data_IF_348065499843
#
_entry.id   IF_348065499843
#
_cell.length_a   1.000
_cell.length_b   1.000
_cell.length_c   1.000
_cell.angle_alpha   90.00
_cell.angle_beta   90.00
_cell.angle_gamma   90.00
#
_symmetry.space_group_name_H-M   'P 1'
#
loop_
_entity.id
_entity.type
_entity.pdbx_description
1 polymer ?
#
# COMPACT_ATOMS: atom_id res chain seq x y z
N UNK A 1 -25.45 -5.65 -19.60
CA UNK A 1 -24.76 -5.41 -18.66
C UNK A 1 -23.68 -4.34 -19.16
N UNK A 2 -24.42 -3.30 -17.87
CA UNK A 2 -23.30 -2.01 -17.93
C UNK A 2 -22.38 -2.35 -17.50
N UNK A 3 -20.91 -2.02 -17.61
CA UNK A 3 -19.62 -2.41 -17.86
C UNK A 3 -19.06 -2.02 -16.13
N UNK A 4 -18.88 -2.68 -15.76
CA UNK A 4 -18.36 -2.01 -13.78
C UNK A 4 -17.41 -0.91 -14.19
N UNK A 5 -18.00 0.27 -13.95
CA UNK A 5 -16.67 1.23 -14.14
C UNK A 5 -16.35 1.42 -12.88
N UNK A 6 -15.19 0.86 -12.41
CA UNK A 6 -14.28 1.17 -11.53
C UNK A 6 -14.17 2.59 -11.00
N UNK A 7 -14.13 2.88 -10.00
CA UNK A 7 -13.64 4.31 -8.92
C UNK A 7 -12.02 4.94 -9.61
N UNK A 8 -11.99 5.53 -9.31
CA UNK A 8 -10.46 5.90 -10.07
C UNK A 8 -9.68 5.55 -8.82
N UNK A 9 -9.75 5.46 -7.30
CA UNK A 9 -9.47 5.29 -6.42
C UNK A 9 -9.42 3.61 -6.42
N UNK A 10 -10.26 3.16 -6.50
CA UNK A 10 -9.81 1.35 -7.31
C UNK A 10 -8.87 1.46 -8.11
N UNK A 11 -8.67 2.06 -9.36
CA UNK A 11 -7.67 1.86 -10.09
C UNK A 11 -6.34 1.95 -10.08
N UNK A 12 -6.19 3.45 -9.22
CA UNK A 12 -5.08 3.51 -8.43
C UNK A 12 -4.13 2.42 -7.63
N UNK A 13 -5.17 2.08 -6.92
CA UNK A 13 -5.17 1.00 -5.96
C UNK A 13 -4.85 -0.34 -6.01
N UNK A 14 -5.13 -0.86 -7.22
CA UNK A 14 -5.00 -1.45 -8.55
C UNK A 14 -3.13 -1.15 -8.84
N UNK A 15 -2.95 -0.25 -9.61
CA UNK A 15 -1.87 0.07 -9.85
C UNK A 15 -0.68 0.29 -8.80
N UNK A 16 -1.05 0.39 -7.42
CA UNK A 16 -0.29 -0.19 -6.87
C UNK A 16 0.22 -1.28 -6.25
N UNK A 17 -1.17 -2.07 -6.20
CA UNK A 17 -0.77 -3.84 -6.23
C UNK A 17 -0.01 -4.21 -6.77
N UNK A 18 -0.30 -3.94 -8.29
CA UNK A 18 0.56 -3.99 -9.51
C UNK A 18 1.87 -4.06 -9.59
N UNK A 19 1.85 -2.78 -9.24
CA UNK A 19 3.74 -2.20 -8.91
C UNK A 19 3.94 -2.97 -8.06
N UNK A 20 3.67 -3.42 -6.60
CA UNK A 20 4.32 -4.41 -5.23
C UNK A 20 4.79 -5.84 -5.92
N UNK A 21 3.32 -6.26 -6.67
CA UNK A 21 3.53 -7.78 -7.69
C UNK A 21 4.71 -7.61 -8.12
N UNK A 22 4.66 -6.81 -9.27
CA UNK A 22 5.89 -6.94 -10.00
C UNK A 22 7.51 -6.37 -9.14
N UNK A 23 7.66 -5.85 -8.43
CA UNK A 23 8.64 -5.38 -7.82
C UNK A 23 8.83 -6.86 -6.77
N UNK A 24 8.15 -7.19 -5.94
CA UNK A 24 8.29 -8.66 -4.97
C UNK A 24 8.68 -9.65 -5.95
N UNK A 25 8.44 -9.63 -6.80
CA UNK A 25 8.43 -10.56 -7.76
C UNK A 25 10.18 -10.82 -8.53
N UNK A 26 10.29 -9.72 -8.45
CA UNK A 26 11.48 -9.32 -9.20
C UNK A 26 12.81 -9.33 -7.89
N UNK A 27 12.03 -9.22 -6.60
CA UNK A 27 13.09 -9.37 -5.69
C UNK A 27 13.28 -10.86 -5.09
N UNK A 28 12.35 -11.63 -5.29
CA UNK A 28 12.45 -12.94 -5.24
C UNK A 28 13.57 -13.34 -6.51
N UNK A 29 13.20 -13.13 -7.60
CA UNK A 29 14.17 -13.55 -8.26
C UNK A 29 15.80 -13.50 -7.90
N UNK A 30 16.01 -11.72 -7.66
CA UNK A 30 17.20 -11.13 -7.38
C UNK A 30 17.74 -12.03 -6.38
N UNK A 31 17.05 -12.39 -4.88
CA UNK A 31 16.57 -13.12 -4.09
C UNK A 31 17.50 -14.68 -4.64
N UNK A 32 16.98 -15.13 -5.39
CA UNK A 32 17.36 -16.57 -5.73
C UNK A 32 18.59 -16.76 -6.60
N UNK A 33 19.01 -15.77 -7.38
CA UNK A 33 20.19 -15.42 -8.41
C UNK A 33 21.18 -15.32 -6.99
N UNK A 34 20.96 -14.31 -6.13
CA UNK A 34 22.21 -14.01 -4.57
C UNK A 34 22.37 -15.46 -4.19
N UNK A 35 21.16 -16.07 -3.87
CA UNK A 35 21.52 -17.52 -2.97
C UNK A 35 22.34 -18.58 -3.57
N UNK A 36 22.37 -18.55 -4.89
CA UNK A 36 22.91 -19.44 -5.91
C UNK A 36 24.11 -18.77 -5.83
N UNK A 37 24.64 -17.24 -6.12
CA UNK A 37 26.24 -16.47 -6.21
C UNK A 37 26.93 -17.02 -4.85
N UNK A 38 26.08 -16.79 -3.85
CA UNK A 38 26.57 -17.32 -1.81
C UNK A 38 26.60 -18.38 -2.22
N UNK A 39 26.20 -19.51 -2.81
CA UNK A 39 26.37 -20.97 -2.76
C UNK A 39 27.67 -21.94 -3.43
N UNK A 40 27.72 -20.72 -4.54
CA UNK A 40 29.08 -21.10 -5.81
C UNK A 40 30.09 -20.31 -5.40
N UNK A 41 30.22 -19.11 -3.97
CA UNK A 41 31.26 -18.32 -3.85
C UNK A 41 32.31 -19.27 -2.82
N UNK A 42 33.39 -18.60 -2.87
CA UNK A 42 34.71 -19.17 -2.35
C UNK A 42 34.18 -19.45 -0.74
N UNK A 43 33.37 -18.90 -0.22
CA UNK A 43 33.01 -18.96 0.88
C UNK A 43 31.93 -20.34 1.28
N UNK A 44 31.76 -20.57 0.65
CA UNK A 44 30.26 -21.75 1.09
C UNK A 44 31.53 -23.09 0.56
N UNK A 45 30.69 -23.85 1.32
CA UNK A 45 31.18 -25.81 0.92
C UNK A 45 30.70 -26.23 -0.13
N UNK A 46 29.99 -25.58 -1.14
CA UNK A 46 29.27 -25.89 -2.17
C UNK A 46 27.79 -26.43 -1.76
N UNK A 47 26.81 -26.32 -3.71
CA UNK A 47 25.66 -26.80 -2.87
C UNK A 47 25.13 -28.30 -2.47
N UNK A 48 24.36 -28.26 -2.00
CA UNK A 48 23.57 -29.58 -0.89
C UNK A 48 23.36 -30.42 -2.40
N UNK A 49 23.01 -31.36 -1.59
CA UNK A 49 22.39 -32.45 -2.88
C UNK A 49 20.89 -32.28 -3.34
N UNK A 50 20.49 -31.83 -2.35
CA UNK A 50 19.24 -30.97 -2.99
C UNK A 50 18.99 -29.71 -3.43
N UNK A 51 19.60 -29.28 -3.97
CA UNK A 51 20.10 -27.76 -4.04
C UNK A 51 19.42 -27.83 -5.52
N UNK A 52 18.45 -26.89 -6.40
CA UNK A 52 18.30 -26.81 -7.63
C UNK A 52 17.93 -25.44 -7.54
N UNK A 53 18.62 -24.77 -8.44
CA UNK A 53 18.29 -23.28 -9.07
C UNK A 53 17.31 -22.81 -9.28
N UNK A 54 16.34 -23.94 -10.58
CA UNK A 54 14.59 -23.64 -10.75
C UNK A 54 13.73 -24.07 -9.99
N UNK A 55 13.92 -24.74 -8.56
CA UNK A 55 13.13 -25.49 -7.76
C UNK A 55 13.05 -24.01 -6.85
N UNK A 56 14.24 -23.49 -6.36
CA UNK A 56 14.51 -22.19 -4.96
C UNK A 56 14.16 -21.89 -6.27
N UNK A 57 13.89 -21.07 -7.51
CA UNK A 57 13.45 -20.10 -8.57
C UNK A 57 12.11 -19.61 -8.35
N UNK A 58 11.45 -21.05 -8.73
CA UNK A 58 10.03 -21.37 -8.60
C UNK A 58 9.04 -21.05 -7.02
N UNK A 59 10.16 -21.67 -5.78
CA UNK A 59 9.98 -21.40 -4.44
C UNK A 59 9.97 -20.10 -4.21
N UNK A 60 10.90 -19.02 -4.33
CA UNK A 60 11.27 -18.07 -4.08
C UNK A 60 10.21 -17.13 -4.63
N UNK A 61 9.86 -16.83 -5.94
CA UNK A 61 9.02 -16.11 -6.59
C UNK A 61 7.48 -16.38 -6.90
N UNK A 62 7.31 -17.62 -6.24
CA UNK A 62 6.02 -18.43 -6.02
C UNK A 62 5.63 -17.82 -4.44
N UNK A 63 6.34 -17.52 -3.69
CA UNK A 63 6.22 -17.15 -2.28
C UNK A 63 5.70 -15.38 -2.30
N UNK A 64 7.15 -14.82 -2.75
CA UNK A 64 6.74 -13.68 -3.25
C UNK A 64 5.50 -13.41 -3.90
N UNK A 65 5.36 -14.16 -4.91
CA UNK A 65 3.42 -13.76 -5.59
C UNK A 65 2.59 -13.81 -4.13
N UNK A 66 3.01 -14.80 -3.99
CA UNK A 66 2.03 -15.29 -2.59
C UNK A 66 1.80 -14.12 -1.72
N UNK A 67 2.97 -13.70 -1.58
CA UNK A 67 3.17 -12.98 -0.60
C UNK A 67 2.77 -11.19 -1.03
N UNK A 68 3.16 -10.81 -2.50
CA UNK A 68 2.16 -9.97 -2.77
C UNK A 68 0.71 -9.73 -3.19
N UNK A 69 0.01 -11.02 -3.23
CA UNK A 69 -1.22 -11.05 -3.55
C UNK A 69 -2.02 -10.94 -2.39
N UNK A 70 -1.30 -11.50 -1.12
CA UNK A 70 -2.01 -11.63 0.16
C UNK A 70 -2.13 -10.03 1.04
N UNK A 71 -0.15 -10.16 1.23
CA UNK A 71 0.24 -9.37 1.88
C UNK A 71 0.53 -7.57 1.59
N UNK A 72 0.29 -7.62 -0.23
CA UNK A 72 0.52 -6.56 -0.58
C UNK A 72 -0.93 -6.10 -0.69
N UNK A 73 -2.16 -6.93 -0.82
CA UNK A 73 -3.81 -6.40 -1.06
C UNK A 73 -4.25 -5.56 0.46
N UNK A 74 -3.62 -6.46 1.25
CA UNK A 74 -4.07 -6.37 2.89
C UNK A 74 -3.61 -4.98 2.95
N UNK A 75 -2.09 -4.73 2.38
CA UNK A 75 -1.45 -3.44 3.28
C UNK A 75 -2.48 -2.05 2.44
N UNK A 76 -2.50 -2.02 0.64
CA UNK A 76 -2.65 -1.29 -0.15
C UNK A 76 -4.92 -0.84 0.16
N UNK A 77 -5.58 -2.05 0.43
CA UNK A 77 -6.60 -2.16 0.35
C UNK A 77 -7.52 -2.09 1.65
N UNK A 78 -6.53 -2.54 2.83
CA UNK A 78 -7.22 -2.32 4.55
C UNK A 78 -6.37 -1.68 5.09
N UNK A 79 -4.87 -1.61 5.15
CA UNK A 79 -4.28 -0.80 6.51
C UNK A 79 -3.85 0.48 6.01
N UNK A 80 -3.63 0.67 4.60
CA UNK A 80 -3.65 1.92 4.33
C UNK A 80 -4.76 3.27 4.12
N UNK A 81 -6.26 2.24 4.63
CA UNK A 81 -8.08 2.91 3.64
C UNK A 81 -7.90 2.89 5.69
N UNK A 82 -7.50 2.22 6.29
CA UNK A 82 -8.24 2.32 7.52
C UNK A 82 -7.37 2.63 9.04
N UNK A 83 -5.91 3.16 8.58
CA UNK A 83 -5.35 3.58 9.29
C UNK A 83 -4.81 5.45 8.62
N UNK A 84 -5.36 5.68 7.62
CA UNK A 84 -5.04 6.67 7.19
C UNK A 84 -4.99 7.89 8.23
N UNK A 85 -5.94 8.17 8.98
CA UNK A 85 -5.99 9.25 9.97
C UNK A 85 -5.69 8.68 11.21
N UNK A 86 -4.72 8.06 11.83
CA UNK A 86 -4.11 7.44 12.64
C UNK A 86 -2.29 7.05 12.80
N UNK A 87 -1.94 7.77 13.96
CA UNK A 87 -0.58 7.74 14.14
C UNK A 87 0.37 6.94 13.30
N UNK A 88 1.54 7.37 12.69
CA UNK A 88 2.36 6.32 12.14
C UNK A 88 2.93 4.50 12.67
N UNK A 89 2.82 5.05 13.87
CA UNK A 89 3.48 3.89 14.85
C UNK A 89 2.19 2.87 14.71
N UNK A 90 1.03 3.35 14.50
CA UNK A 90 -0.10 2.17 14.62
C UNK A 90 -0.30 1.58 13.23
N UNK A 91 0.19 2.45 12.52
CA UNK A 91 -0.09 1.93 10.96
C UNK A 91 1.46 0.58 10.53
N UNK A 92 2.40 1.18 11.19
CA UNK A 92 3.84 0.15 11.11
C UNK A 92 3.41 -1.22 12.06
N UNK A 93 2.97 -1.03 13.05
CA UNK A 93 2.49 -1.52 13.90
C UNK A 93 1.35 -3.02 13.16
N UNK A 94 0.29 -2.46 12.85
CA UNK A 94 -0.11 -3.22 12.21
C UNK A 94 0.17 -4.08 10.48
N UNK A 95 0.65 -3.44 10.14
CA UNK A 95 1.54 -3.80 9.03
C UNK A 95 2.87 -5.32 9.44
N UNK A 96 3.01 -4.34 10.58
CA UNK A 96 4.17 -5.88 11.17
C UNK A 96 3.54 -7.00 11.80
N UNK A 97 2.28 -6.66 12.34
CA UNK A 97 1.38 -8.21 12.43
C UNK A 97 0.75 -8.78 11.27
N UNK A 98 0.31 -8.15 10.46
CA UNK A 98 -0.29 -8.34 9.35
C UNK A 98 0.92 -9.25 8.43
N UNK A 99 1.96 -8.58 8.33
CA UNK A 99 3.32 -9.40 8.02
C UNK A 99 3.46 -10.58 8.51
N UNK A 100 3.73 -10.82 9.65
CA UNK A 100 3.80 -11.73 10.31
C UNK A 100 2.82 -13.02 10.51
N UNK A 101 1.40 -12.57 10.71
CA UNK A 101 0.34 -13.52 10.28
C UNK A 101 0.46 -14.16 8.49
N UNK A 102 0.71 -13.45 7.59
CA UNK A 102 0.94 -13.85 6.04
C UNK A 102 2.11 -14.66 5.95
N UNK A 103 3.40 -14.16 6.53
CA UNK A 103 4.35 -15.20 6.49
C UNK A 103 4.51 -15.95 7.06
N UNK A 104 3.59 -16.30 8.91
CA UNK A 104 3.06 -17.51 8.96
C UNK A 104 2.37 -18.74 8.96
N UNK A 105 1.52 -18.15 7.90
CA UNK A 105 0.48 -19.07 7.23
C UNK A 105 0.92 -19.38 6.05
N UNK A 106 1.82 -18.93 4.87
CA UNK A 106 3.11 -19.43 3.90
C UNK A 106 3.59 -20.47 4.40
N UNK A 107 4.12 -20.60 5.64
CA UNK A 107 5.39 -21.05 6.36
C UNK A 107 4.59 -22.54 6.43
N UNK A 108 3.08 -22.28 7.53
CA UNK A 108 2.66 -23.52 7.80
C UNK A 108 1.82 -24.46 6.53
N UNK A 109 1.55 -23.49 5.38
CA UNK A 109 1.30 -24.12 3.83
C UNK A 109 2.26 -24.78 3.89
N UNK A 110 3.15 -24.17 3.28
CA UNK A 110 4.28 -25.06 2.91
C UNK A 110 4.84 -26.31 3.46
N UNK A 111 4.99 -25.65 5.11
CA UNK A 111 5.09 -27.56 5.40
C UNK A 111 4.38 -28.23 5.52
N UNK A 112 2.85 -27.89 5.60
CA UNK A 112 1.79 -29.01 5.47
C UNK A 112 2.06 -29.66 4.46
N UNK A 113 2.57 -28.96 2.81
CA UNK A 113 2.49 -29.36 1.63
C UNK A 113 3.50 -30.35 1.50
N UNK A 114 4.82 -29.90 1.85
CA UNK A 114 6.07 -30.15 1.80
C UNK A 114 6.81 -31.44 2.30
N UNK A 115 6.12 -31.05 3.93
CA UNK A 115 7.09 -32.04 4.50
C UNK A 115 6.24 -33.62 4.61
N UNK A 116 4.72 -33.81 4.47
CA UNK A 116 4.43 -35.12 4.15
C UNK A 116 4.95 -36.21 2.85
N UNK A 117 5.12 -34.51 1.61
CA UNK A 117 5.55 -35.39 0.23
C UNK A 117 6.87 -35.66 0.14
N UNK A 118 8.01 -35.07 1.52
CA UNK A 118 9.05 -35.55 1.49
C UNK A 118 9.51 -36.83 2.23
N UNK A 119 8.40 -36.93 3.09
CA UNK A 119 8.71 -38.04 4.31
C UNK A 119 7.45 -39.44 4.05
N UNK A 120 6.55 -39.34 2.97
CA UNK A 120 5.63 -39.89 2.63
C UNK A 120 4.78 -40.61 3.29
N UNK A 121 4.74 -40.31 4.51
CA UNK A 121 3.80 -40.50 5.64
C UNK A 121 3.25 -38.90 5.95
N UNK A 122 1.77 -39.57 6.74
CA UNK A 122 0.61 -38.30 7.06
C UNK A 122 1.88 -37.49 8.55
N UNK A 123 1.13 -37.02 9.12
CA UNK A 123 1.44 -35.33 9.98
C UNK A 123 1.34 -35.62 11.38
N UNK A 124 0.30 -37.04 11.46
CA UNK A 124 0.34 -37.51 13.10
C UNK A 124 1.51 -38.74 13.05
N UNK A 125 2.69 -38.95 11.92
CA UNK A 125 3.78 -39.89 12.05
C UNK A 125 4.99 -39.08 12.97
N UNK A 126 5.42 -39.66 13.54
CA UNK A 126 7.15 -39.12 14.80
C UNK A 126 7.72 -38.99 13.69
N UNK A 127 8.26 -39.59 12.23
CA UNK A 127 8.71 -39.12 11.55
C UNK A 127 9.48 -37.65 10.79
N UNK A 128 7.29 -37.80 10.66
CA UNK A 128 6.49 -36.43 9.81
C UNK A 128 6.83 -35.20 10.79
N UNK A 129 6.63 -35.68 12.43
CA UNK A 129 6.52 -34.38 12.79
C UNK A 129 8.12 -34.02 13.44
N UNK A 130 8.84 -34.94 13.17
CA UNK A 130 10.48 -34.42 13.47
C UNK A 130 10.94 -33.33 12.06
N UNK A 131 10.49 -33.74 11.34
CA UNK A 131 11.13 -33.46 9.62
C UNK A 131 10.00 -32.05 9.80
N UNK A 132 8.35 -31.89 10.48
CA UNK A 132 8.19 -30.62 10.47
C UNK A 132 9.33 -29.70 11.12
N UNK A 133 9.59 -30.24 12.50
CA UNK A 133 10.21 -29.09 13.07
C UNK A 133 11.56 -28.88 13.05
N UNK A 134 12.14 -29.57 11.81
CA UNK A 134 13.67 -28.83 11.23
C UNK A 134 13.27 -28.30 10.33
N UNK A 135 12.28 -28.44 9.56
CA UNK A 135 11.36 -27.61 8.69
C UNK A 135 11.79 -26.15 8.98
N UNK A 136 10.69 -25.98 9.92
CA UNK A 136 10.49 -24.82 10.86
C UNK A 136 11.42 -24.08 11.31
N UNK A 137 12.52 -25.17 11.64
CA UNK A 137 13.91 -24.15 13.11
C UNK A 137 15.17 -24.08 11.63
N UNK A 138 14.90 -24.36 10.36
CA UNK A 138 15.92 -23.82 9.55
C UNK A 138 16.19 -22.52 9.32
N UNK A 139 17.29 -21.96 9.67
CA UNK A 139 17.95 -20.88 9.29
C UNK A 139 17.44 -19.95 8.10
N UNK A 140 17.03 -20.83 7.07
CA UNK A 140 16.50 -20.34 5.62
C UNK A 140 15.15 -19.66 6.19
N UNK A 141 14.34 -19.95 7.36
CA UNK A 141 13.22 -19.25 8.01
C UNK A 141 13.52 -17.89 8.51
N UNK A 142 14.76 -18.05 9.38
CA UNK A 142 15.34 -16.34 10.39
C UNK A 142 15.51 -15.55 8.36
N UNK A 143 16.57 -16.10 7.95
CA UNK A 143 17.12 -15.33 6.79
C UNK A 143 15.73 -14.37 5.90
N UNK A 144 14.65 -15.39 5.41
CA UNK A 144 13.81 -15.18 4.96
C UNK A 144 12.74 -14.14 5.36
N UNK A 145 12.37 -14.52 6.58
CA UNK A 145 11.98 -13.00 7.87
C UNK A 145 12.26 -11.86 7.86
N UNK A 146 14.22 -12.23 7.70
CA UNK A 146 14.42 -10.72 8.05
C UNK A 146 15.01 -9.97 6.67
N UNK A 147 15.15 -10.67 5.70
CA UNK A 147 14.76 -10.36 4.29
C UNK A 147 13.97 -9.60 3.59
N UNK A 148 12.69 -10.22 3.81
CA UNK A 148 11.55 -9.30 3.70
C UNK A 148 10.90 -8.79 4.36
N UNK A 149 10.91 -8.29 5.82
CA UNK A 149 10.83 -7.31 6.54
C UNK A 149 11.16 -6.12 5.77
N UNK A 150 12.75 -6.35 5.55
CA UNK A 150 13.04 -4.90 4.72
C UNK A 150 12.33 -4.33 3.71
N UNK A 151 12.00 -5.47 2.86
CA UNK A 151 10.98 -5.36 1.76
C UNK A 151 9.84 -5.00 1.92
N UNK A 152 9.27 -5.44 3.19
CA UNK A 152 7.59 -4.98 3.51
C UNK A 152 8.11 -3.44 3.93
N UNK A 153 9.04 -3.41 5.29
CA UNK A 153 9.05 -2.08 5.76
C UNK A 153 9.58 -0.94 4.76
N UNK A 154 10.49 -0.99 3.31
CA UNK A 154 10.86 -0.19 2.32
C UNK A 154 9.23 -0.14 1.62
N UNK A 155 8.43 -0.83 1.17
CA UNK A 155 7.67 -0.85 0.51
C UNK A 155 6.16 0.11 0.67
N UNK A 156 6.29 -0.25 2.27
CA UNK A 156 5.30 0.69 3.03
C UNK A 156 5.81 2.30 2.88
N UNK A 157 7.24 2.32 3.68
CA UNK A 157 7.72 3.26 3.65
C UNK A 157 7.75 4.49 2.09
N UNK A 158 7.75 3.70 0.66
CA UNK A 158 7.39 3.60 -0.50
C UNK A 158 5.86 4.52 -0.65
N UNK A 159 4.81 3.53 -0.33
CA UNK A 159 3.56 3.88 -0.05
C UNK A 159 2.88 5.02 0.60
N UNK A 160 3.63 5.38 1.87
CA UNK A 160 3.63 6.61 2.64
C UNK A 160 3.87 7.65 1.41
N UNK A 161 5.03 7.56 1.85
CA UNK A 161 5.26 8.91 0.69
C UNK A 161 4.78 9.25 -0.35
N UNK A 162 4.33 8.13 -1.25
CA UNK A 162 3.50 8.36 -2.40
C UNK A 162 2.14 8.84 -2.18
N UNK A 163 1.13 8.57 -0.51
CA UNK A 163 0.38 8.97 -0.44
C UNK A 163 0.38 10.65 0.39
N UNK A 164 1.49 11.21 1.00
CA UNK A 164 1.83 12.38 1.62
C UNK A 164 1.54 13.09 0.00
N UNK A 165 2.92 12.89 -0.66
CA UNK A 165 3.26 14.07 -2.50
C UNK A 165 1.90 13.97 -3.02
N UNK A 166 0.88 13.11 -2.62
CA UNK A 166 0.34 12.72 -4.04
C UNK A 166 -0.11 11.80 -5.08
N UNK A 167 -0.70 11.31 -5.37
CA UNK A 167 -0.77 9.83 -6.14
C UNK A 167 -0.28 10.14 -7.75
N UNK A 168 1.47 9.38 -7.79
CA UNK A 168 1.94 9.37 -9.19
C UNK A 168 2.51 10.19 -9.16
N UNK A 169 2.93 11.49 -8.10
CA UNK A 169 3.75 12.34 -7.93
C UNK A 169 5.04 11.67 -7.76
N UNK A 170 5.15 10.76 -6.74
CA UNK A 170 6.47 10.38 -6.13
C UNK A 170 7.39 9.55 -7.25
N UNK A 171 7.26 8.95 -8.24
CA UNK A 171 7.88 8.11 -8.89
C UNK A 171 8.56 9.38 -10.40
N UNK A 172 7.51 10.39 -10.48
CA UNK A 172 7.72 11.61 -11.14
C UNK A 172 9.13 12.35 -10.61
N UNK A 173 9.00 12.84 -9.17
CA UNK A 173 10.00 13.22 -8.20
C UNK A 173 11.46 12.37 -8.59
N UNK A 174 11.28 10.72 -8.50
CA UNK A 174 12.38 10.01 -8.35
C UNK A 174 13.10 10.38 -10.09
N UNK A 175 12.63 10.32 -11.17
CA UNK A 175 12.63 10.71 -12.31
C UNK A 175 13.04 12.05 -12.96
N UNK A 176 13.07 12.92 -12.32
CA UNK A 176 13.91 14.09 -12.10
C UNK A 176 12.74 14.88 -12.65
N UNK A 177 11.61 14.53 -13.10
CA UNK A 177 10.66 15.45 -14.03
C UNK A 177 10.29 16.51 -13.33
N UNK A 178 10.37 16.99 -12.25
CA UNK A 178 10.09 18.42 -11.84
C UNK A 178 11.71 18.93 -11.55
N UNK A 179 12.46 18.73 -11.96
CA UNK A 179 13.64 19.55 -12.14
C UNK A 179 13.99 20.31 -13.33
N UNK A 180 13.22 20.28 -14.14
CA UNK A 180 13.38 20.74 -15.51
C UNK A 180 11.73 21.76 -15.77
N UNK A 181 11.60 23.11 -15.89
CA UNK A 181 10.45 23.32 -15.37
C UNK A 181 10.03 23.24 -16.67
N UNK A 182 8.87 22.39 -16.99
CA UNK A 182 8.03 22.31 -18.06
C UNK A 182 6.72 23.18 -18.45
N UNK A 183 6.67 23.65 -19.53
CA UNK A 183 5.12 24.24 -19.62
C UNK A 183 4.32 23.14 -19.60
N UNK A 184 2.97 22.84 -19.13
CA UNK A 184 1.61 21.99 -18.80
C UNK A 184 0.52 23.09 -18.69
N UNK A 185 -0.26 22.92 -20.07
CA UNK A 185 -2.01 23.59 -19.35
C UNK A 185 -2.24 22.60 -18.43
N UNK A 186 -2.69 23.56 -18.11
CA UNK A 186 -3.83 23.07 -16.42
C UNK A 186 -4.81 23.94 -16.16
N UNK A 187 -5.95 23.40 -16.25
CA UNK A 187 -7.18 24.17 -15.31
C UNK A 187 -7.01 24.31 -13.94
N UNK A 188 -6.89 25.38 -13.13
CA UNK A 188 -7.03 25.82 -11.76
C UNK A 188 -8.59 25.86 -11.38
N UNK A 189 -8.59 25.62 -9.76
CA UNK A 189 -10.09 26.06 -9.89
C UNK A 189 -9.40 26.32 -8.09
N UNK A 190 -10.03 27.43 -7.39
CA UNK A 190 -9.55 27.68 -5.91
C UNK A 190 -10.94 27.81 -5.32
N UNK A 191 -11.12 27.17 -4.17
CA UNK A 191 -12.16 26.78 -3.49
C UNK A 191 -12.07 27.00 -1.99
N UNK A 192 -13.21 27.85 -1.19
CA UNK A 192 -12.43 28.64 -0.17
C UNK A 192 -14.14 28.34 0.58
N UNK A 193 -14.02 28.12 1.92
CA UNK A 193 -14.65 28.39 2.66
C UNK A 193 -15.77 29.24 3.07
N UNK A 194 -16.60 29.57 2.87
CA UNK A 194 -17.71 30.85 3.13
C UNK A 194 -18.10 30.94 4.12
N UNK A 195 -17.57 32.52 4.71
CA UNK A 195 -17.22 33.04 6.27
C UNK A 195 -16.86 32.24 6.47
N UNK A 196 -15.25 31.50 6.25
CA UNK A 196 -14.25 30.85 7.60
C UNK A 196 -13.67 32.04 8.54
N UNK A 197 -13.38 32.96 8.44
CA UNK A 197 -13.36 33.81 9.87
C UNK A 197 -14.23 34.33 10.37
N UNK A 198 -15.47 34.27 10.06
CA UNK A 198 -16.60 33.98 11.56
C UNK A 198 -16.65 32.90 12.00
N UNK A 199 -16.23 31.69 11.11
CA UNK A 199 -16.35 30.38 11.64
C UNK A 199 -15.34 30.43 12.59
N UNK A 200 -14.40 30.75 12.24
CA UNK A 200 -13.22 30.73 13.02
C UNK A 200 -12.91 31.43 14.39
N UNK A 201 -13.38 32.88 14.02
CA UNK A 201 -14.14 33.82 15.45
C UNK A 201 -14.91 32.89 16.39
N UNK A 202 -16.11 32.05 16.08
CA UNK A 202 -16.80 31.47 16.60
C UNK A 202 -16.83 29.77 17.54
N UNK A 203 -15.83 29.63 16.67
CA UNK A 203 -15.07 28.08 17.44
C UNK A 203 -13.60 28.56 18.03
N UNK A 204 -13.08 27.61 18.81
CA UNK A 204 -12.01 27.60 19.52
C UNK A 204 -10.73 27.06 18.16
N UNK A 205 -9.76 26.99 18.63
CA UNK A 205 -8.58 27.12 17.84
C UNK A 205 -8.60 25.13 16.94
N UNK A 206 -8.74 24.39 17.97
CA UNK A 206 -9.26 22.91 17.78
C UNK A 206 -10.03 22.91 17.48
N UNK A 207 -11.31 23.00 17.53
CA UNK A 207 -12.68 23.05 16.83
C UNK A 207 -12.57 23.61 15.23
N UNK A 208 -11.89 24.29 15.10
CA UNK A 208 -11.49 24.91 13.82
C UNK A 208 -10.59 24.12 12.58
N UNK A 209 -9.31 23.83 13.62
CA UNK A 209 -8.71 23.01 12.50
C UNK A 209 -9.64 20.89 12.36
N UNK A 210 -10.41 20.65 13.23
CA UNK A 210 -11.34 19.46 12.73
C UNK A 210 -12.29 20.04 11.73
N UNK A 211 -12.56 21.07 12.21
CA UNK A 211 -13.68 21.23 10.60
C UNK A 211 -12.98 21.20 9.17
N UNK A 212 -11.64 21.86 9.40
CA UNK A 212 -10.82 21.80 8.19
C UNK A 212 -10.65 20.61 7.62
N UNK A 213 -9.93 19.62 8.76
CA UNK A 213 -9.57 18.07 8.73
C UNK A 213 -11.23 17.65 8.24
N UNK A 214 -12.30 17.67 8.69
CA UNK A 214 -13.01 16.97 7.99
C UNK A 214 -13.55 17.21 6.60
N UNK A 215 -13.83 18.87 6.29
CA UNK A 215 -14.01 19.37 4.86
C UNK A 215 -13.23 18.76 3.58
N UNK A 216 -11.67 18.85 4.01
CA UNK A 216 -10.77 18.05 3.21
C UNK A 216 -10.85 16.79 2.85
N UNK A 217 -11.24 15.83 4.29
CA UNK A 217 -11.71 14.70 3.69
C UNK A 217 -12.64 14.21 3.26
N UNK A 218 -14.17 14.59 3.11
CA UNK A 218 -15.01 14.79 2.56
C UNK A 218 -14.68 14.94 0.99
N UNK A 219 -14.12 16.49 0.81
CA UNK A 219 -14.19 16.88 -0.84
C UNK A 219 -12.90 16.23 -1.97
N UNK A 220 -11.89 15.53 -1.17
CA UNK A 220 -10.83 14.83 -1.61
C UNK A 220 -11.00 13.40 -2.57
N UNK A 221 -12.64 12.58 -2.20
CA UNK A 221 -12.75 11.49 -2.92
C UNK A 221 -13.43 12.25 -4.49
N UNK A 222 -14.52 12.99 -3.99
CA UNK A 222 -15.28 13.66 -5.48
C UNK A 222 -14.55 14.52 -6.14
N UNK A 223 -13.21 15.05 -5.99
CA UNK A 223 -11.97 15.37 -6.51
C UNK A 223 -11.11 14.73 -7.04
N UNK A 224 -11.18 13.39 -6.90
CA UNK A 224 -10.07 12.25 -7.22
C UNK A 224 -10.98 11.53 -8.48
N UNK A 225 -12.12 11.20 -8.09
CA UNK A 225 -13.10 10.35 -9.19
C UNK A 225 -13.61 11.63 -10.10
N UNK A 226 -13.07 12.87 -10.39
CA UNK A 226 -13.39 13.51 -11.10
C UNK A 226 -12.58 14.32 -11.55
N UNK A 227 -11.38 13.51 -11.57
CA UNK A 227 -9.79 13.62 -12.20
C UNK A 227 -9.12 14.41 -11.86
N UNK A 228 -9.75 15.66 -10.57
CA UNK A 228 -8.76 16.37 -10.01
C UNK A 228 -7.52 15.98 -9.47
N UNK A 229 -6.37 16.86 -9.15
CA UNK A 229 -5.83 17.01 -8.18
C UNK A 229 -5.44 17.90 -7.25
N UNK A 230 -5.39 17.80 -6.38
CA UNK A 230 -5.11 18.72 -5.34
C UNK A 230 -3.37 19.25 -5.35
N UNK A 231 -3.58 20.81 -5.62
CA UNK A 231 -2.24 21.04 -5.47
C UNK A 231 -1.54 22.02 -4.80
N UNK A 232 -2.47 22.01 -3.53
CA UNK A 232 -2.35 23.01 -2.31
C UNK A 232 -2.96 23.59 -1.76
N UNK A 233 -3.22 23.16 -0.46
CA UNK A 233 -3.98 23.84 1.01
C UNK A 233 -3.34 24.85 1.20
N UNK A 234 -4.31 26.46 1.50
CA UNK A 234 -3.59 26.94 1.75
C UNK A 234 -4.66 28.11 3.04
N UNK A 235 -4.72 27.56 3.93
CA UNK A 235 -5.32 27.66 5.22
C UNK A 235 -6.52 27.87 5.15
N UNK A 236 -7.94 27.61 5.10
CA UNK A 236 -8.89 27.15 4.98
C UNK A 236 -8.88 26.65 2.56
N UNK A 237 -8.73 27.74 1.97
CA UNK A 237 -8.41 27.23 0.82
C UNK A 237 -7.90 26.07 0.12
N UNK A 238 -8.59 25.10 -0.68
CA UNK A 238 -7.71 24.33 -1.71
C UNK A 238 -7.99 24.49 -2.94
N UNK A 239 -6.82 24.75 -3.62
CA UNK A 239 -6.41 24.80 -4.73
C UNK A 239 -6.34 23.72 -5.75
N UNK A 240 -6.94 22.94 -6.25
CA UNK A 240 -7.78 22.16 -7.62
C UNK A 240 -7.70 21.96 -9.30
N UNK A 241 -6.07 21.10 -9.28
CA UNK A 241 -5.81 21.06 -10.77
C UNK A 241 -6.33 19.89 -11.47
N UNK A 242 -6.55 20.43 -12.88
CA UNK A 242 -6.61 19.45 -14.03
C UNK A 242 -5.74 19.30 -14.83
N UNK A 243 -5.66 18.14 -15.65
CA UNK A 243 -4.84 18.20 -17.15
C UNK A 243 -6.18 19.05 -18.10
N UNK A 244 -5.16 19.95 -19.17
CA UNK A 244 -6.15 20.35 -20.21
C UNK A 244 -7.06 19.46 -20.67
N UNK A 245 -6.45 18.02 -20.80
CA UNK A 245 -7.69 17.33 -21.43
C UNK A 245 -8.99 16.72 -20.69
N UNK A 246 -8.59 17.25 -19.62
CA UNK A 246 -9.81 16.20 -18.56
C UNK A 246 -11.05 17.90 -18.54
N UNK A 247 -10.76 18.52 -19.16
CA UNK A 247 -11.97 19.57 -18.35
C UNK A 247 -13.34 19.78 -19.08
N UNK A 248 -14.05 18.14 -19.02
CA UNK A 248 -14.90 17.80 -19.01
C UNK A 248 -15.35 17.20 -17.81
N UNK A 249 -14.49 16.76 -17.05
CA UNK A 249 -14.48 16.58 -15.67
C UNK A 249 -14.64 17.34 -14.77
N UNK A 250 -13.86 18.62 -14.97
CA UNK A 250 -13.67 19.47 -14.38
C UNK A 250 -15.19 20.29 -14.17
N UNK A 251 -15.36 20.92 -15.64
CA UNK A 251 -17.28 21.21 -15.56
C UNK A 251 -18.28 20.12 -14.99
N UNK A 252 -17.67 19.18 -14.59
CA UNK A 252 -18.89 18.03 -14.16
C UNK A 252 -18.95 18.49 -12.65
N UNK A 253 -17.54 18.60 -11.99
CA UNK A 253 -17.33 18.45 -10.58
C UNK A 253 -17.99 19.92 -9.81
N UNK A 254 -17.63 21.09 -11.13
CA UNK A 254 -18.44 22.68 -10.58
C UNK A 254 -19.60 22.15 -10.66
N UNK A 255 -20.55 21.72 -11.21
CA UNK A 255 -21.92 20.96 -10.97
C UNK A 255 -22.35 20.31 -10.02
N UNK A 256 -21.19 19.89 -9.43
CA UNK A 256 -21.81 19.22 -7.97
C UNK A 256 -22.46 20.04 -7.29
N UNK A 257 -23.83 18.99 -7.25
CA UNK A 257 -25.13 19.78 -5.97
C UNK A 257 -24.67 20.40 -5.05
N UNK A 258 -24.68 21.82 -4.25
CA UNK A 258 -24.21 22.15 -3.04
C UNK A 258 -25.69 21.24 -2.65
N UNK A 259 -24.77 20.33 -1.39
CA UNK A 259 -25.26 19.38 -0.89
C UNK A 259 -26.08 18.14 -1.02
N UNK A 260 -25.52 17.27 -1.04
CA UNK A 260 -26.37 15.98 -0.55
C UNK A 260 -25.97 15.73 0.77
N UNK A 261 -26.64 16.38 1.68
CA UNK A 261 -26.97 15.91 3.32
C UNK A 261 -27.17 14.33 3.30
N UNK A 262 -26.05 13.54 3.23
CA UNK A 262 -26.30 12.18 4.03
C UNK A 262 -25.98 12.49 5.52
N UNK A 263 -27.28 12.85 6.01
CA UNK A 263 -27.07 12.80 7.81
C UNK A 263 -26.18 11.96 8.44
N UNK A 264 -25.59 12.50 8.92
CA UNK A 264 -23.97 11.78 9.52
C UNK A 264 -25.10 12.24 11.29
N UNK A 265 -25.24 11.19 12.08
CA UNK A 265 -26.03 11.82 12.80
C UNK A 265 -25.07 12.86 13.96
N UNK A 266 -25.09 13.57 14.57
CA UNK A 266 -24.66 14.38 15.34
C UNK A 266 -23.83 13.63 16.55
N UNK A 267 -22.56 13.77 16.17
CA UNK A 267 -21.55 13.20 17.02
C UNK A 267 -21.29 14.87 17.99
N UNK A 268 -21.75 14.20 18.97
CA UNK A 268 -21.92 15.12 20.75
C UNK A 268 -23.05 16.09 20.27
N UNK A 269 -23.53 15.59 21.89
CA UNK A 269 -24.68 16.91 22.29
C UNK A 269 -23.88 18.08 22.60
N UNK A 270 -24.39 19.47 21.68
CA UNK A 270 -23.83 20.33 22.87
C UNK A 270 -24.54 21.15 23.72
N UNK A 271 -24.08 20.68 24.94
CA UNK A 271 -24.83 20.62 26.53
C UNK A 271 -24.42 22.76 26.26
N UNK A 272 -25.27 23.25 26.37
CA UNK A 272 -25.35 24.53 26.34
C UNK A 272 -24.74 24.98 28.00
#
# INVERSE_FOLDING_TARGET
>A
MKPLVMTRTAQIRLGQLLMILVAWMLFGVLMTVYDHLVVHSGNSLGASEGYSFWFSLAMNTGSALIGALLGGSMMVFYINVKYRDKPYGQTILAVAVGYAAVIGFIVLILAAVFVPLRTGKPLSDPVTQEALRQFLSDATRIKNIMTWSVVVAFTQLVLQVNNKFGQGNFINIIRGKYQIPKQEKRVFMFLDINSSTTIAERLDDERYHMLLKDFFADITNPILDNRGQIYQYVGDEVVIAWNYSDTTNFKAFATFPKGSRETYPPVFPIHR
#
